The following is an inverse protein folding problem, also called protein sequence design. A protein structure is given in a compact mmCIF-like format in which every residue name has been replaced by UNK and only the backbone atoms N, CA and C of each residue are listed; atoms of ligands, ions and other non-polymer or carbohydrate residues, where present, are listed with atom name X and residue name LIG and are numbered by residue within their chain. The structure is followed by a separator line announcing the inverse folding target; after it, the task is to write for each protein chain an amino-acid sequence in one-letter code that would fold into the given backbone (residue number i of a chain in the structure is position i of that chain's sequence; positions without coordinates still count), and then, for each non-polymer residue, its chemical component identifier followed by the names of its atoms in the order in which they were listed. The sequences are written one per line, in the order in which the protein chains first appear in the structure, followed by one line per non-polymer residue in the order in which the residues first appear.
data_IF_185834645230
#
_entry.id   IF_185834645230
#
_cell.length_a   1.000
_cell.length_b   1.000
_cell.length_c   1.000
_cell.angle_alpha   90.00
_cell.angle_beta   90.00
_cell.angle_gamma   90.00
#
_symmetry.space_group_name_H-M   'P 1'
#
loop_
_entity.id
_entity.type
_entity.pdbx_description
1 polymer ?
#
# COMPACT_ATOMS: atom_id res chain seq x y z
N UNK A 1 5.31 12.86 7.21
CA UNK A 1 3.85 12.55 6.26
C UNK A 1 2.90 12.28 6.61
N UNK A 2 1.56 11.95 6.46
CA UNK A 2 0.80 11.74 6.81
C UNK A 2 0.56 10.33 5.79
N UNK A 3 0.19 9.21 6.44
CA UNK A 3 -0.35 8.51 5.37
C UNK A 3 -1.73 8.01 5.98
N UNK A 4 -2.69 7.69 5.01
CA UNK A 4 -4.19 6.99 5.35
C UNK A 4 -3.88 5.60 4.82
N UNK A 5 -3.73 4.44 5.84
CA UNK A 5 -3.18 3.31 4.96
C UNK A 5 -4.56 2.37 5.49
N UNK A 6 -4.74 1.80 4.19
CA UNK A 6 -5.82 0.62 4.29
C UNK A 6 -5.42 -0.76 4.25
N UNK A 7 -5.76 -1.72 4.26
CA UNK A 7 -4.78 -2.98 4.09
C UNK A 7 -6.50 -3.75 3.87
N UNK A 8 -6.06 -4.84 3.11
CA UNK A 8 -6.96 -5.93 2.43
C UNK A 8 -8.12 -6.42 3.55
N UNK A 9 -7.91 -6.63 5.02
CA UNK A 9 -8.48 -7.09 6.13
C UNK A 9 -8.74 -5.82 6.78
N UNK A 10 -8.88 -4.46 6.16
CA UNK A 10 -9.29 -3.34 6.69
C UNK A 10 -10.58 -3.20 5.93
N UNK A 11 -10.47 -3.57 4.48
CA UNK A 11 -11.66 -3.13 3.61
C UNK A 11 -12.51 -3.96 4.20
N UNK A 12 -12.35 -5.77 3.96
CA UNK A 12 -13.13 -6.72 4.24
C UNK A 12 -13.96 -6.87 5.69
N UNK A 13 -13.38 -5.52 6.56
CA UNK A 13 -14.21 -5.59 8.11
C UNK A 13 -14.88 -4.36 8.40
N UNK A 14 -14.96 -3.46 7.01
CA UNK A 14 -15.04 -1.89 7.46
C UNK A 14 -14.67 -1.56 8.26
N UNK A 15 -13.09 -1.68 8.45
CA UNK A 15 -12.30 -0.68 9.53
C UNK A 15 -11.72 0.55 9.17
N UNK A 16 -12.08 1.21 9.69
CA UNK A 16 -11.43 2.75 9.45
C UNK A 16 -9.97 2.65 8.48
N UNK A 17 -9.54 3.07 7.43
CA UNK A 17 -7.97 3.50 7.44
C UNK A 17 -7.16 3.59 8.64
N UNK A 18 -6.16 3.24 8.65
CA UNK A 18 -4.74 3.35 9.58
C UNK A 18 -4.18 4.84 9.27
N UNK A 19 -4.18 5.98 10.36
CA UNK A 19 -3.65 6.91 9.92
C UNK A 19 -1.99 6.77 11.10
N UNK A 20 -1.13 7.00 9.60
CA UNK A 20 0.69 6.71 9.90
C UNK A 20 0.83 8.63 10.17
N UNK A 21 1.87 7.94 10.81
CA UNK A 21 2.99 9.54 10.86
C UNK A 21 4.16 9.04 10.78
N UNK A 22 4.86 9.47 9.30
CA UNK A 22 5.88 8.95 8.92
C UNK A 22 6.83 9.65 8.65
N UNK A 23 8.00 9.47 9.16
CA UNK A 23 9.51 10.17 8.98
C UNK A 23 10.02 10.31 7.25
N UNK A 24 9.74 10.91 6.82
CA UNK A 24 9.91 10.89 5.03
C UNK A 24 10.11 12.04 4.58
N UNK A 25 11.16 12.44 3.66
CA UNK A 25 11.37 13.35 3.08
C UNK A 25 10.58 13.07 1.26
N UNK A 26 9.44 13.80 0.96
CA UNK A 26 8.82 13.21 0.11
C UNK A 26 9.05 13.97 -1.50
N UNK A 27 10.14 14.41 -1.26
CA UNK A 27 10.78 15.37 -2.47
C UNK A 27 11.77 14.69 -2.97
N UNK A 28 12.97 13.81 -1.89
CA UNK A 28 13.93 13.01 -2.09
C UNK A 28 13.58 11.46 -2.14
N UNK A 29 12.61 11.01 -1.53
CA UNK A 29 12.58 9.78 -1.20
C UNK A 29 11.43 8.95 -2.42
N UNK A 30 11.65 8.18 -2.81
CA UNK A 30 10.56 7.09 -3.93
C UNK A 30 9.71 6.16 -2.97
N UNK A 31 8.17 6.19 -3.77
CA UNK A 31 6.81 5.48 -3.25
C UNK A 31 7.90 4.39 -2.21
N UNK A 32 8.53 3.41 -3.26
CA UNK A 32 9.05 2.29 -2.41
C UNK A 32 9.62 2.22 -1.13
N UNK A 33 10.48 3.55 -1.19
CA UNK A 33 10.73 3.81 0.75
C UNK A 33 10.01 3.93 1.25
N UNK A 34 8.62 4.68 1.20
CA UNK A 34 7.92 4.83 2.06
C UNK A 34 7.54 3.57 2.11
N UNK A 35 7.14 2.47 1.20
CA UNK A 35 6.23 1.39 1.51
C UNK A 35 7.24 0.18 2.31
N UNK A 36 8.57 0.34 1.85
CA UNK A 36 9.51 -0.30 2.80
C UNK A 36 9.37 -0.38 4.50
N UNK A 37 9.17 1.03 4.78
CA UNK A 37 9.30 1.71 6.13
C UNK A 37 7.79 1.71 6.85
N UNK A 38 6.89 1.11 5.70
CA UNK A 38 5.27 0.50 6.37
C UNK A 38 5.55 -0.59 6.74
N UNK A 39 6.14 -1.60 6.15
CA UNK A 39 6.02 -3.04 6.16
C UNK A 39 7.03 -2.85 7.34
N UNK A 40 8.07 -2.39 7.54
CA UNK A 40 8.94 -2.45 8.71
C UNK A 40 8.07 -1.85 9.95
N UNK A 41 7.45 -0.70 9.89
CA UNK A 41 6.52 -0.39 11.03
C UNK A 41 5.43 -1.37 11.53
N UNK A 42 4.75 -2.00 10.57
CA UNK A 42 3.53 -2.51 10.87
C UNK A 42 3.66 -4.19 10.99
N UNK A 43 4.79 -4.64 11.07
CA UNK A 43 5.34 -6.11 10.64
C UNK A 43 4.89 -6.81 9.85
N UNK A 44 4.35 -6.18 8.47
CA UNK A 44 3.57 -6.58 7.33
C UNK A 44 4.24 -7.03 6.39
N UNK A 45 4.66 -8.61 5.68
CA UNK A 45 5.52 -8.88 4.96
C UNK A 45 5.60 -8.32 3.86
N UNK A 46 6.38 -8.22 3.04
CA UNK A 46 6.36 -7.46 1.34
C UNK A 46 5.69 -8.98 0.92
N UNK A 47 5.79 -10.01 0.83
CA UNK A 47 5.34 -11.11 -0.05
C UNK A 47 4.81 -11.95 1.17
N UNK A 48 3.87 -13.32 0.83
CA UNK A 48 3.57 -14.54 1.41
C UNK A 48 4.02 -16.05 0.17
N UNK A 49 4.22 -16.61 0.97
CA UNK A 49 4.59 -17.85 1.04
C UNK A 49 3.25 -19.10 0.34
N UNK A 50 3.09 -19.24 -0.90
CA UNK A 50 2.00 -20.37 -0.85
C UNK A 50 2.53 -21.21 -1.50
N UNK A 51 2.43 -22.69 -0.32
CA UNK A 51 2.92 -24.03 -0.68
C UNK A 51 1.78 -24.61 -0.74
N UNK A 52 2.20 -25.53 -2.52
CA UNK A 52 1.73 -26.06 -2.77
C UNK A 52 2.04 -27.43 -3.02
N UNK A 53 1.37 -28.77 -2.33
CA UNK A 53 2.12 -29.89 -2.72
C UNK A 53 3.97 -30.21 -2.58
N UNK A 54 4.52 -29.92 -3.40
CA UNK A 54 6.20 -29.68 -3.68
C UNK A 54 6.90 -28.49 -4.22
N UNK A 55 5.71 -27.45 -4.64
CA UNK A 55 6.07 -26.43 -4.86
C UNK A 55 6.06 -25.10 -3.95
N UNK A 56 6.47 -24.34 -3.90
CA UNK A 56 6.75 -22.95 -2.89
C UNK A 56 6.65 -21.94 -4.02
N UNK A 57 5.50 -20.90 -4.09
CA UNK A 57 5.49 -19.43 -4.74
C UNK A 57 5.59 -18.37 -3.49
N UNK A 58 6.15 -17.44 -4.24
CA UNK A 58 6.39 -15.90 -3.39
C UNK A 58 5.15 -15.59 -4.12
N UNK A 59 4.71 -14.95 -3.42
CA UNK A 59 3.39 -13.66 -4.25
C UNK A 59 3.66 -12.09 -3.43
N UNK A 60 4.32 -11.25 -4.11
CA UNK A 60 4.89 -10.22 -3.58
C UNK A 60 3.19 -9.29 -3.72
N UNK A 61 3.27 -8.80 -2.27
CA UNK A 61 1.96 -7.39 -1.92
C UNK A 61 1.79 -6.39 -3.19
N UNK A 62 0.67 -6.16 -3.87
CA UNK A 62 0.48 -5.29 -4.84
C UNK A 62 0.16 -4.25 -4.30
N UNK A 63 0.55 -2.59 -4.23
CA UNK A 63 0.21 -1.01 -3.44
C UNK A 63 -0.65 -0.47 -4.10
N UNK A 64 -1.39 -0.04 -4.09
CA UNK A 64 -2.51 1.12 -5.00
C UNK A 64 -2.41 2.66 -3.72
N UNK A 65 -2.68 3.28 -5.16
CA UNK A 65 -2.98 4.98 -4.22
C UNK A 65 -4.65 5.45 -4.69
N UNK A 66 -5.40 6.53 -3.77
CA UNK A 66 -6.40 7.09 -4.60
C UNK A 66 -6.19 8.13 -5.45
N UNK A 67 -6.16 7.96 -7.02
CA UNK A 67 -6.11 8.65 -7.79
C UNK A 67 -7.20 9.60 -7.74
N UNK A 68 -8.60 9.71 -7.20
CA UNK A 68 -9.32 10.71 -7.34
C UNK A 68 -10.59 9.95 -6.17
N UNK A 69 -10.69 10.93 -5.23
CA UNK A 69 -11.61 10.48 -3.86
C UNK A 69 -12.64 10.14 -3.97
N UNK A 70 -13.26 11.04 -5.22
CA UNK A 70 -14.51 11.38 -5.46
C UNK A 70 -15.55 10.09 -6.21
N UNK A 71 -14.68 9.33 -6.65
CA UNK A 71 -14.99 7.82 -7.50
C UNK A 71 -13.97 6.46 -6.44
N UNK A 72 -13.75 6.92 -5.40
CA UNK A 72 -12.81 5.61 -5.07
C UNK A 72 -12.01 5.04 -6.03
N UNK A 73 -11.27 5.82 -7.00
CA UNK A 73 -10.69 5.41 -8.17
C UNK A 73 -8.81 4.79 -7.14
N UNK A 74 -9.06 3.87 -7.35
CA UNK A 74 -7.71 3.25 -7.06
C UNK A 74 -6.72 3.04 -8.39
N UNK A 75 -5.45 3.60 -8.23
CA UNK A 75 -4.37 3.35 -9.32
C UNK A 75 -3.42 1.93 -8.64
N UNK A 76 -2.96 1.10 -9.15
CA UNK A 76 -1.60 0.49 -9.14
C UNK A 76 -0.44 1.20 -9.06
N UNK A 77 0.57 1.08 -8.33
CA UNK A 77 1.86 1.47 -7.94
C UNK A 77 2.54 0.92 -8.89
N UNK A 78 2.95 1.17 -9.98
CA UNK A 78 3.72 0.44 -11.14
C UNK A 78 5.80 0.20 -11.07
N UNK A 79 5.75 1.37 -10.59
CA UNK A 79 6.92 2.45 -11.30
C UNK A 79 7.22 2.23 -8.96
N UNK A 80 7.66 1.53 -8.29
CA UNK A 80 8.41 2.09 -7.22
C UNK A 80 9.59 3.15 -6.97
N UNK A 81 9.90 3.80 -7.84
CA UNK A 81 11.27 4.80 -8.05
C UNK A 81 10.78 6.11 -8.14
N UNK A 82 9.31 5.97 -8.24
CA UNK A 82 8.38 7.21 -8.39
C UNK A 82 8.51 7.93 -7.20
N UNK A 83 8.98 9.57 -7.01
CA UNK A 83 8.86 10.19 -6.01
C UNK A 83 7.87 10.56 -5.42
N UNK A 84 7.52 10.48 -4.27
CA UNK A 84 5.99 10.79 -3.28
C UNK A 84 5.73 11.41 -3.41
N UNK A 85 6.30 12.83 -3.92
CA UNK A 85 5.78 14.39 -4.06
C UNK A 85 4.79 14.09 -5.24
N UNK A 86 4.93 13.00 -6.17
CA UNK A 86 4.51 12.98 -7.20
C UNK A 86 2.77 12.29 -6.99
N UNK A 87 2.73 11.50 -5.75
CA UNK A 87 1.35 11.25 -5.70
C UNK A 87 0.70 12.05 -5.00
N UNK A 88 -0.65 12.23 -5.64
CA UNK A 88 -2.26 12.82 -4.94
C UNK A 88 -2.14 12.78 -3.52
N UNK A 89 -2.92 13.78 -2.81
CA UNK A 89 -2.81 13.81 -1.61
C UNK A 89 -4.69 13.83 -1.24
N UNK A 90 -5.38 12.91 -1.39
CA UNK A 90 -6.10 13.34 -1.21
C UNK A 90 -7.13 12.43 -0.07
N UNK A 91 -6.38 11.75 1.10
CA UNK A 91 -6.52 11.37 1.97
C UNK A 91 -6.89 12.45 3.23
N UNK A 92 -7.38 12.26 4.29
CA UNK A 92 -7.97 13.19 5.20
C UNK A 92 -6.56 14.11 5.72
N UNK A 93 -6.78 15.11 5.66
CA UNK A 93 -6.08 16.23 6.00
C UNK A 93 -4.96 16.19 5.04
N UNK A 94 -5.39 16.04 4.09
CA UNK A 94 -4.20 16.41 2.67
C UNK A 94 -3.37 14.77 3.02
N UNK A 95 -3.39 13.85 3.69
CA UNK A 95 -2.24 12.15 3.42
C UNK A 95 -2.58 11.80 2.32
N UNK A 96 -1.46 11.13 2.13
CA UNK A 96 -1.62 10.59 0.80
C UNK A 96 -2.18 8.82 1.61
N UNK A 97 -3.14 9.08 0.17
CA UNK A 97 -4.01 7.42 0.53
C UNK A 97 -3.11 6.06 0.33
N UNK A 98 -2.78 4.91 0.71
CA UNK A 98 -2.41 4.02 0.15
C UNK A 98 -3.17 2.79 0.57
N UNK A 99 -3.57 2.06 -0.67
CA UNK A 99 -4.08 0.57 -0.23
C UNK A 99 -3.11 -0.73 -0.44
N UNK A 100 -2.68 -1.27 0.61
CA UNK A 100 -2.04 -2.78 0.58
C UNK A 100 -3.02 -3.96 0.22
N UNK A 101 -2.78 -4.41 -0.85
CA UNK A 101 -3.22 -5.74 -1.67
C UNK A 101 -2.49 -6.66 -1.28
N UNK A 102 -2.85 -8.13 -0.11
CA UNK A 102 -2.34 -8.75 0.36
C UNK A 102 -2.89 -9.95 -0.15
N UNK A 103 -3.70 -10.12 -1.38
CA UNK A 103 -5.04 -11.15 -1.25
C UNK A 103 -4.09 -11.87 -2.62
N UNK A 104 -3.83 -13.10 -2.23
CA UNK A 104 -3.48 -13.99 -3.60
C UNK A 104 -5.19 -14.35 -4.12
N UNK A 105 -5.26 -13.41 -5.52
CA UNK A 105 -6.43 -14.24 -6.59
C UNK A 105 -5.78 -15.50 -6.86
N UNK A 106 -6.73 -16.87 -6.60
CA UNK A 106 -6.33 -17.72 -7.04
C UNK A 106 -8.14 -17.75 -8.15
N UNK A 107 -7.61 -17.81 -9.24
CA UNK A 107 -8.78 -17.63 -10.40
C UNK A 107 -9.35 -19.28 -10.67
N UNK A 108 -9.91 -19.97 -10.42
CA UNK A 108 -10.29 -21.09 -10.74
C UNK A 108 -10.39 -20.77 -11.66
#
# INVERSE_FOLDING_TARGET
MKIELETLLSFEHEKFPKILDIDIDENSSSIGELISKIHELLHIPTNFELKWEHLTEKISCTYYFIEKKEFNEYTMITDLEEKISGFPKHGQDGALHLFIDGSTKLVN
#
